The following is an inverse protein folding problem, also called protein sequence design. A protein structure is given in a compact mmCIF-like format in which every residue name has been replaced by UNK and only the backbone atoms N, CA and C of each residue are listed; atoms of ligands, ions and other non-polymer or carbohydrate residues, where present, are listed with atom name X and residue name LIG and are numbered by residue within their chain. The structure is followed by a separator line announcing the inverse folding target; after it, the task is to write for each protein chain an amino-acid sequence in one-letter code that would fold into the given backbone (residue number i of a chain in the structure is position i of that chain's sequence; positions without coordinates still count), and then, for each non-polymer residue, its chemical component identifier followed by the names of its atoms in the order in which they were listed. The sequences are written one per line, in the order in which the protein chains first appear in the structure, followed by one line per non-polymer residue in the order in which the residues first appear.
data_IF_959843537088
#
_entry.id   IF_959843537088
#
_cell.length_a   1.000
_cell.length_b   1.000
_cell.length_c   1.000
_cell.angle_alpha   90.00
_cell.angle_beta   90.00
_cell.angle_gamma   90.00
#
_symmetry.space_group_name_H-M   'P 1'
#
loop_
_entity.id
_entity.type
_entity.pdbx_description
1 polymer ?
#
# COMPACT_ATOMS: atom_id res chain seq x y z
N UNK A 1 11.82 33.76 25.87
CA UNK A 1 12.46 33.27 27.05
C UNK A 1 13.14 31.78 27.04
N UNK A 2 13.88 31.34 26.94
CA UNK A 2 14.75 30.07 27.16
C UNK A 2 14.06 29.65 27.94
N UNK A 3 13.17 28.19 27.96
CA UNK A 3 13.19 27.47 29.28
C UNK A 3 14.51 26.94 29.30
N UNK A 4 14.91 26.53 30.84
CA UNK A 4 16.30 26.48 31.68
C UNK A 4 16.39 25.09 30.95
N UNK A 5 17.47 24.79 30.46
CA UNK A 5 18.03 23.48 30.00
C UNK A 5 18.12 22.15 31.14
N UNK A 6 17.37 22.10 30.99
CA UNK A 6 17.78 20.70 32.44
C UNK A 6 19.08 19.95 32.14
N UNK A 7 19.59 19.73 33.67
CA UNK A 7 21.19 19.73 33.66
C UNK A 7 20.95 17.64 32.92
N UNK A 8 20.02 17.18 32.58
CA UNK A 8 20.73 15.74 31.88
C UNK A 8 20.29 15.87 30.55
N UNK A 9 19.60 16.90 29.76
CA UNK A 9 19.23 17.27 28.39
C UNK A 9 20.04 17.12 27.16
N UNK A 10 21.51 17.27 27.99
CA UNK A 10 22.38 17.05 26.68
C UNK A 10 23.26 15.64 26.81
N UNK A 11 22.81 14.79 27.87
CA UNK A 11 23.37 13.64 27.98
C UNK A 11 22.65 12.43 27.27
N UNK A 12 20.67 13.11 27.85
CA UNK A 12 19.79 12.77 26.82
C UNK A 12 19.87 12.53 25.24
N UNK A 13 19.91 13.78 24.77
CA UNK A 13 19.78 13.88 23.47
C UNK A 13 21.71 13.28 23.18
N UNK A 14 22.48 12.91 23.65
CA UNK A 14 23.32 12.36 22.89
C UNK A 14 23.13 11.28 22.85
N UNK A 15 22.48 10.45 23.93
CA UNK A 15 22.35 9.03 24.14
C UNK A 15 21.02 8.80 22.92
N UNK A 16 19.73 9.53 23.07
CA UNK A 16 19.03 9.05 21.38
C UNK A 16 19.63 9.13 20.45
N UNK A 17 20.61 10.07 20.08
CA UNK A 17 21.75 10.64 18.98
C UNK A 17 22.24 9.18 18.26
N UNK A 18 23.04 8.88 19.43
CA UNK A 18 23.54 7.32 19.31
C UNK A 18 22.63 6.18 19.00
N UNK A 19 21.76 6.14 19.52
CA UNK A 19 20.75 5.19 19.42
C UNK A 19 20.00 5.12 17.72
N UNK A 20 19.61 6.39 17.15
CA UNK A 20 19.45 6.91 15.86
C UNK A 20 20.26 6.18 15.07
N UNK A 21 21.42 6.29 15.10
CA UNK A 21 22.56 6.47 14.61
C UNK A 21 22.96 4.98 13.97
N UNK A 22 22.93 4.30 15.33
CA UNK A 22 22.77 2.47 16.04
C UNK A 22 21.74 1.68 14.82
N UNK A 23 20.75 2.41 14.86
CA UNK A 23 19.31 1.65 14.23
C UNK A 23 19.64 2.23 12.72
N UNK A 24 20.16 3.02 12.40
CA UNK A 24 20.29 3.34 11.29
C UNK A 24 21.00 2.66 10.28
N UNK A 25 21.71 2.37 11.05
CA UNK A 25 22.95 1.28 10.76
C UNK A 25 23.08 -0.08 10.33
N UNK A 26 22.12 -0.61 11.60
CA UNK A 26 21.15 -2.19 11.37
C UNK A 26 20.15 -2.21 10.33
N UNK A 27 19.65 -1.64 10.49
CA UNK A 27 18.33 -1.88 9.44
C UNK A 27 18.68 -0.06 8.37
N UNK A 28 19.44 0.11 7.33
CA UNK A 28 19.85 1.17 6.20
C UNK A 28 18.63 1.31 5.49
N UNK A 29 17.55 0.14 5.45
CA UNK A 29 16.14 0.49 4.77
C UNK A 29 15.27 1.28 5.42
N UNK A 30 15.32 1.70 6.72
CA UNK A 30 14.54 2.35 7.36
C UNK A 30 14.95 3.52 8.29
N UNK A 31 16.37 3.97 7.68
CA UNK A 31 16.86 5.09 8.22
C UNK A 31 16.05 6.72 7.94
N UNK A 32 15.20 6.58 6.99
CA UNK A 32 13.78 7.89 7.04
C UNK A 32 13.03 7.30 8.09
N UNK A 33 12.40 6.14 8.36
CA UNK A 33 11.51 6.09 9.50
C UNK A 33 12.40 6.71 10.38
N UNK A 34 13.76 6.32 10.91
CA UNK A 34 14.45 6.68 12.24
C UNK A 34 14.31 7.73 12.50
N UNK A 35 14.69 9.00 11.21
CA UNK A 35 15.28 10.17 11.46
C UNK A 35 14.04 11.03 11.33
N UNK A 36 12.77 10.58 11.13
CA UNK A 36 11.41 10.90 10.87
C UNK A 36 10.66 10.80 12.31
N UNK A 37 11.05 9.76 12.97
CA UNK A 37 10.54 9.62 14.13
C UNK A 37 10.74 11.15 15.54
N UNK A 38 9.74 11.78 15.71
CA UNK A 38 9.92 12.57 16.87
C UNK A 38 9.99 12.25 18.17
N UNK A 39 10.81 12.28 19.09
CA UNK A 39 11.41 12.05 20.05
C UNK A 39 10.94 12.68 21.09
N UNK A 40 9.90 12.28 22.25
CA UNK A 40 9.59 13.69 23.05
C UNK A 40 9.83 13.13 24.55
N UNK A 41 10.70 14.33 25.19
CA UNK A 41 11.39 13.82 26.41
C UNK A 41 10.14 14.67 27.67
N UNK A 42 9.78 13.17 28.27
CA UNK A 42 8.87 13.42 29.28
C UNK A 42 8.93 14.64 30.51
N UNK A 43 8.01 14.71 31.61
CA UNK A 43 8.29 15.41 32.59
C UNK A 43 9.08 13.94 34.00
N UNK A 44 10.24 14.17 33.99
CA UNK A 44 11.07 13.06 34.55
C UNK A 44 10.67 13.10 36.12
N UNK A 45 10.81 11.72 36.51
CA UNK A 45 10.48 11.25 37.93
C UNK A 45 11.97 11.45 38.73
N UNK A 46 11.84 11.73 39.96
CA UNK A 46 13.01 11.97 40.55
C UNK A 46 13.47 11.69 42.14
N UNK A 47 13.99 10.65 42.64
CA UNK A 47 13.99 10.53 44.24
C UNK A 47 14.05 11.25 45.16
N UNK A 48 13.02 11.67 45.61
CA UNK A 48 12.74 12.26 46.69
C UNK A 48 13.75 12.89 47.61
N UNK A 49 15.07 11.80 48.04
CA UNK A 49 16.19 12.25 48.76
C UNK A 49 17.50 12.78 48.26
N UNK A 50 17.25 12.40 46.98
CA UNK A 50 18.71 12.40 46.09
C UNK A 50 18.79 12.72 44.72
N UNK A 51 17.32 13.62 44.58
CA UNK A 51 16.96 14.68 43.20
C UNK A 51 17.78 13.64 41.86
N UNK A 52 18.10 12.25 41.88
CA UNK A 52 18.54 11.43 40.84
C UNK A 52 17.22 11.01 40.48
N UNK A 53 17.55 10.49 38.94
CA UNK A 53 16.62 10.53 38.02
C UNK A 53 15.98 8.73 38.07
N UNK A 54 15.01 8.35 38.10
CA UNK A 54 14.49 7.45 38.08
C UNK A 54 13.73 6.90 37.20
N UNK A 55 13.84 5.51 36.31
CA UNK A 55 13.41 5.13 35.41
C UNK A 55 12.08 4.71 36.03
N UNK A 56 11.12 4.71 35.23
CA UNK A 56 9.78 4.65 35.36
C UNK A 56 9.60 3.00 33.86
N UNK A 57 9.75 2.24 34.80
CA UNK A 57 9.00 0.69 33.98
C UNK A 57 8.10 1.31 33.00
N UNK A 58 7.01 1.90 33.17
CA UNK A 58 5.86 2.08 32.13
C UNK A 58 6.72 2.30 30.30
N UNK A 59 7.75 2.87 30.84
CA UNK A 59 8.68 3.49 28.80
C UNK A 59 9.15 2.43 29.06
N UNK A 60 9.53 1.80 29.22
CA UNK A 60 10.80 0.30 29.28
C UNK A 60 10.82 0.14 27.95
N UNK A 61 9.75 -0.22 27.51
CA UNK A 61 9.85 -0.16 25.71
C UNK A 61 9.58 1.02 24.84
N UNK A 62 9.76 2.32 25.29
CA UNK A 62 9.81 3.60 24.73
C UNK A 62 8.37 3.77 23.89
N UNK A 63 7.40 3.77 23.88
CA UNK A 63 6.06 2.99 23.80
C UNK A 63 5.64 4.80 22.51
N UNK A 64 5.26 4.59 21.20
CA UNK A 64 4.63 5.06 20.47
C UNK A 64 3.57 5.55 20.15
N UNK A 65 3.25 6.63 19.43
CA UNK A 65 1.48 7.10 19.46
C UNK A 65 1.50 7.37 17.64
N UNK A 66 0.39 7.27 17.37
CA UNK A 66 -0.44 7.21 15.66
C UNK A 66 0.07 8.14 15.27
N UNK A 67 0.72 9.00 15.72
CA UNK A 67 1.22 10.77 14.79
C UNK A 67 3.33 10.38 14.97
N UNK A 68 3.33 9.52 15.48
CA UNK A 68 4.86 8.85 15.43
C UNK A 68 5.71 9.69 16.50
N UNK A 69 5.12 9.73 17.22
CA UNK A 69 5.72 10.49 18.75
C UNK A 69 6.22 9.21 19.27
N UNK A 70 7.47 8.85 20.19
CA UNK A 70 7.80 8.35 21.03
C UNK A 70 8.17 9.09 22.29
N UNK A 71 7.70 8.28 23.38
CA UNK A 71 7.30 8.98 24.27
C UNK A 71 8.70 8.52 25.18
N UNK A 72 9.61 9.24 25.81
CA UNK A 72 11.24 9.20 26.56
C UNK A 72 11.15 9.60 27.64
N UNK A 73 10.67 8.56 28.73
CA UNK A 73 11.47 8.39 30.10
C UNK A 73 12.76 9.28 30.38
N UNK A 74 13.13 10.49 30.90
CA UNK A 74 14.73 10.85 31.13
C UNK A 74 15.58 9.47 31.99
N UNK A 75 15.11 9.09 33.13
CA UNK A 75 15.37 8.03 33.74
C UNK A 75 15.55 6.62 33.38
N UNK A 76 14.59 6.48 32.30
CA UNK A 76 14.48 4.94 31.72
C UNK A 76 15.66 5.23 30.46
N UNK A 77 15.46 6.35 29.80
CA UNK A 77 16.36 6.54 28.49
C UNK A 77 17.69 6.70 29.08
N UNK A 78 17.77 6.87 30.18
CA UNK A 78 19.75 7.26 30.53
C UNK A 78 19.62 5.74 31.15
N UNK A 79 18.92 5.43 31.70
CA UNK A 79 19.95 3.61 32.29
C UNK A 79 19.77 2.55 31.40
N UNK A 80 19.01 2.73 30.13
CA UNK A 80 18.77 1.65 28.65
C UNK A 80 20.22 2.07 27.70
N UNK A 81 20.97 1.23 27.85
CA UNK A 81 22.14 0.86 26.46
C UNK A 81 21.66 1.30 25.28
N UNK A 82 22.60 1.93 24.72
CA UNK A 82 22.04 3.01 23.46
C UNK A 82 21.76 1.57 22.46
N UNK A 83 22.39 0.73 22.38
CA UNK A 83 21.96 -0.62 21.28
C UNK A 83 20.58 -0.92 21.87
N UNK A 84 20.21 -1.09 22.52
CA UNK A 84 18.84 -1.50 23.23
C UNK A 84 17.85 -0.24 23.33
N UNK A 85 17.98 0.89 22.67
CA UNK A 85 17.08 1.85 22.43
C UNK A 85 16.97 2.24 21.30
N UNK A 86 18.44 1.41 20.42
CA UNK A 86 18.69 1.07 19.17
C UNK A 86 17.51 0.16 18.55
N UNK A 87 17.05 -0.82 19.32
CA UNK A 87 16.41 -1.70 18.85
C UNK A 87 14.68 -1.56 18.80
N UNK A 88 14.83 -0.52 20.22
CA UNK A 88 13.70 0.05 20.26
C UNK A 88 12.76 0.48 19.38
N UNK A 89 13.45 1.26 19.16
CA UNK A 89 13.68 2.62 17.93
C UNK A 89 12.88 1.60 16.78
N UNK A 90 13.83 0.87 15.88
CA UNK A 90 13.39 0.07 14.97
C UNK A 90 12.21 -0.62 15.40
N UNK A 91 11.82 -1.57 16.32
CA UNK A 91 10.33 -2.02 16.88
C UNK A 91 9.41 -0.62 16.42
N UNK A 92 9.44 -0.07 17.37
CA UNK A 92 8.77 1.01 17.59
C UNK A 92 8.13 1.42 15.64
N UNK A 93 9.21 1.95 15.22
CA UNK A 93 8.61 1.71 13.50
C UNK A 93 7.67 1.11 12.92
N UNK A 94 8.43 -0.44 13.45
CA UNK A 94 7.91 -1.14 12.89
C UNK A 94 6.21 -1.42 13.34
N UNK A 95 5.68 -0.90 14.34
CA UNK A 95 4.62 -0.67 14.67
C UNK A 95 3.80 0.44 13.69
N UNK A 96 4.70 1.76 14.13
CA UNK A 96 3.81 2.80 13.10
C UNK A 96 3.93 2.22 11.18
N UNK A 97 4.45 1.93 11.35
CA UNK A 97 4.96 1.56 9.64
C UNK A 97 3.78 0.73 8.73
N UNK A 98 3.85 -0.45 9.52
CA UNK A 98 2.81 -1.85 9.73
C UNK A 98 1.25 -1.61 10.05
N UNK A 99 1.03 -0.20 10.50
CA UNK A 99 -0.20 0.27 10.67
C UNK A 99 -1.00 -0.63 12.00
N UNK A 100 -0.06 -1.17 12.98
CA UNK A 100 -0.69 -1.87 14.12
C UNK A 100 -1.66 -1.93 14.82
N UNK A 101 -1.60 -0.08 14.79
CA UNK A 101 -2.81 0.28 15.42
C UNK A 101 -3.80 0.34 14.62
N UNK A 102 -4.04 0.75 13.14
CA UNK A 102 -5.42 0.29 12.27
C UNK A 102 -5.49 -1.02 12.11
N UNK A 103 -4.80 -1.91 12.12
CA UNK A 103 -5.04 -3.51 11.57
C UNK A 103 -5.70 -4.06 13.32
N UNK A 104 -5.45 -3.41 14.46
CA UNK A 104 -5.98 -3.59 15.61
C UNK A 104 -7.49 -4.24 16.04
N UNK A 105 -7.72 -5.40 16.30
CA UNK A 105 -9.66 -5.60 16.25
C UNK A 105 -10.08 -4.76 17.47
N UNK A 106 -9.16 -4.64 18.29
CA UNK A 106 -9.55 -4.00 19.64
C UNK A 106 -10.31 -2.35 19.63
N UNK A 107 -11.32 -2.16 19.36
CA UNK A 107 -12.18 -1.32 19.57
C UNK A 107 -12.30 -0.47 20.60
N UNK A 108 -11.54 0.84 20.58
CA UNK A 108 -11.89 2.17 22.08
C UNK A 108 -13.44 1.82 22.01
N UNK A 109 -13.77 1.77 23.51
CA UNK A 109 -15.14 1.66 23.39
C UNK A 109 -15.55 3.13 24.27
N UNK A 110 -16.01 3.93 23.68
CA UNK A 110 -16.49 5.45 24.18
C UNK A 110 -17.09 5.18 25.61
N UNK A 111 -16.58 6.06 26.31
CA UNK A 111 -17.67 5.65 27.92
C UNK A 111 -16.38 5.74 28.94
N UNK A 112 -16.60 6.48 30.42
CA UNK A 112 -16.06 6.28 31.67
C UNK A 112 -15.41 5.12 32.14
N UNK A 113 -16.44 3.90 31.75
CA UNK A 113 -16.02 2.35 31.51
C UNK A 113 -15.14 2.12 30.68
N UNK A 114 -14.26 2.72 29.67
CA UNK A 114 -13.75 2.30 28.75
C UNK A 114 -12.35 1.34 28.87
N UNK A 115 -11.95 0.57 28.38
CA UNK A 115 -11.01 -0.65 28.53
C UNK A 115 -9.23 0.29 28.79
N UNK A 116 -8.62 0.47 30.06
CA UNK A 116 -7.44 0.73 30.27
C UNK A 116 -6.80 -0.32 29.53
N UNK A 117 -5.77 0.07 28.52
CA UNK A 117 -4.41 0.06 27.96
C UNK A 117 -3.78 -1.86 28.15
N UNK A 118 -3.14 -1.87 26.85
CA UNK A 118 -2.21 -2.96 27.04
C UNK A 118 -1.98 -3.58 28.35
N UNK A 119 -1.49 -2.85 29.51
CA UNK A 119 -0.66 -3.08 30.19
C UNK A 119 -1.61 -2.78 31.94
N UNK A 120 -2.45 -1.73 31.73
CA UNK A 120 -3.72 -1.51 32.87
C UNK A 120 -3.15 -1.32 34.08
N UNK A 121 -2.62 -0.02 34.13
CA UNK A 121 -2.72 0.85 35.16
C UNK A 121 -3.41 1.85 36.10
N UNK A 122 -4.11 1.39 37.36
CA UNK A 122 -5.20 2.20 37.85
C UNK A 122 -6.25 1.29 37.95
N UNK A 123 -6.36 0.49 36.99
CA UNK A 123 -7.68 -0.54 37.05
C UNK A 123 -7.38 -1.57 35.56
N UNK A 124 -8.35 -2.75 35.85
CA UNK A 124 -8.28 -3.96 34.94
C UNK A 124 -7.14 -3.65 33.71
N UNK A 125 -6.23 -5.02 33.22
CA UNK A 125 -5.72 -4.41 32.20
C UNK A 125 -6.66 -5.08 30.79
N UNK A 126 -7.02 -4.45 30.14
CA UNK A 126 -7.38 -4.85 28.70
C UNK A 126 -6.55 -5.99 28.01
N UNK A 127 -6.97 -7.20 28.46
CA UNK A 127 -6.48 -8.36 27.80
C UNK A 127 -6.36 -8.77 25.98
N UNK A 128 -7.74 -7.91 25.49
CA UNK A 128 -7.67 -7.90 24.33
C UNK A 128 -6.56 -7.48 23.61
N UNK A 129 -6.26 -6.31 24.07
CA UNK A 129 -5.22 -5.03 23.60
C UNK A 129 -4.17 -5.50 23.97
N UNK A 130 -4.14 -6.14 25.26
CA UNK A 130 -2.25 -6.51 25.26
C UNK A 130 -2.27 -7.83 24.64
N UNK A 131 -3.12 -8.98 23.84
CA UNK A 131 -2.82 -10.29 23.10
C UNK A 131 -2.12 -9.70 21.57
N UNK A 132 -3.14 -8.61 21.27
CA UNK A 132 -2.47 -7.67 20.21
C UNK A 132 -1.59 -7.71 20.24
N UNK A 133 -1.35 -6.38 21.34
CA UNK A 133 0.59 -6.21 21.44
C UNK A 133 1.34 -7.10 21.43
N UNK A 134 1.17 -8.26 21.90
CA UNK A 134 1.77 -9.23 22.39
C UNK A 134 1.85 -10.02 20.93
N UNK A 135 1.04 -9.82 19.65
CA UNK A 135 0.92 -10.77 18.74
C UNK A 135 1.64 -9.32 17.43
N UNK A 136 1.44 -8.03 17.62
CA UNK A 136 1.76 -7.35 16.81
C UNK A 136 3.43 -6.63 17.07
N UNK A 137 4.23 -7.37 18.59
CA UNK A 137 5.32 -7.71 18.72
C UNK A 137 6.21 -8.81 18.02
N UNK A 138 5.26 -10.22 17.87
CA UNK A 138 5.81 -10.91 17.50
C UNK A 138 5.90 -11.19 15.43
N UNK A 139 5.01 -10.21 15.01
CA UNK A 139 5.09 -10.06 13.27
C UNK A 139 7.01 -8.50 13.48
N UNK A 140 6.95 -8.07 14.22
CA UNK A 140 8.56 -7.18 14.96
C UNK A 140 9.06 -7.82 14.79
N UNK A 141 9.10 -8.57 15.83
CA UNK A 141 10.78 -9.20 16.37
C UNK A 141 11.01 -10.72 15.32
N UNK A 142 10.14 -11.03 15.15
CA UNK A 142 10.85 -12.38 13.81
C UNK A 142 11.51 -11.53 12.81
N UNK A 143 10.98 -10.58 12.24
CA UNK A 143 12.13 -9.71 10.99
C UNK A 143 13.32 -9.20 12.25
N UNK A 144 13.19 -8.92 13.36
CA UNK A 144 14.60 -8.30 13.65
C UNK A 144 15.21 -9.59 14.55
N UNK A 145 15.02 -10.55 14.63
CA UNK A 145 15.29 -11.67 14.64
C UNK A 145 16.07 -12.11 13.62
N UNK A 146 15.79 -12.50 12.64
CA UNK A 146 16.11 -13.22 11.33
C UNK A 146 17.44 -11.89 10.84
N UNK A 147 17.44 -10.84 11.25
CA UNK A 147 18.58 -9.90 11.11
C UNK A 147 19.53 -9.99 12.30
N UNK A 148 19.58 -10.31 13.19
CA UNK A 148 20.60 -11.33 14.38
C UNK A 148 20.39 -10.05 15.18
N UNK A 149 19.19 -9.59 15.21
CA UNK A 149 19.54 -8.20 16.23
C UNK A 149 18.20 -8.51 17.71
N UNK A 150 18.95 -9.55 18.48
CA UNK A 150 19.07 -9.96 19.65
C UNK A 150 17.56 -9.20 20.43
N UNK A 151 16.97 -9.13 20.86
CA UNK A 151 15.74 -8.08 21.50
C UNK A 151 16.27 -7.57 23.01
N UNK A 152 15.68 -7.20 23.51
CA UNK A 152 15.76 -7.25 25.51
C UNK A 152 15.31 -8.72 26.30
N UNK A 153 15.68 -8.66 27.39
CA UNK A 153 15.28 -9.96 28.16
C UNK A 153 13.47 -9.36 28.26
N UNK A 154 13.05 -10.21 27.97
CA UNK A 154 11.34 -10.70 28.32
C UNK A 154 10.97 -9.91 27.27
N UNK A 155 11.21 -9.74 25.77
CA UNK A 155 10.20 -9.81 24.57
C UNK A 155 9.50 -10.53 24.22
N UNK A 156 8.44 -10.49 23.23
CA UNK A 156 7.78 -11.33 22.82
C UNK A 156 8.89 -12.68 21.80
N UNK A 157 9.35 -13.25 21.85
CA UNK A 157 10.12 -13.94 20.58
C UNK A 157 9.85 -15.15 20.07
N UNK A 158 9.10 -14.75 18.63
CA UNK A 158 8.05 -16.24 18.06
C UNK A 158 9.87 -17.32 17.78
N UNK A 159 10.75 -17.21 17.81
CA UNK A 159 11.51 -18.35 17.55
C UNK A 159 11.85 -18.92 18.73
N UNK A 160 11.88 -18.20 20.07
CA UNK A 160 12.20 -18.92 21.60
C UNK A 160 10.63 -19.69 21.89
N UNK A 161 9.58 -19.45 21.44
CA UNK A 161 8.11 -19.98 21.56
C UNK A 161 7.92 -21.12 20.88
N UNK A 162 8.71 -20.93 19.48
CA UNK A 162 8.99 -22.41 18.71
C UNK A 162 7.84 -22.30 17.32
N UNK A 163 7.08 -20.70 17.25
CA UNK A 163 6.31 -20.43 16.43
C UNK A 163 6.83 -20.40 14.64
N UNK A 164 6.17 -20.34 13.85
CA UNK A 164 6.64 -20.04 12.42
C UNK A 164 6.73 -18.74 12.16
N UNK A 165 8.21 -18.78 11.60
CA UNK A 165 8.58 -17.74 11.25
C UNK A 165 7.98 -16.57 10.00
N UNK A 166 7.77 -14.97 9.77
CA UNK A 166 7.34 -14.81 8.52
C UNK A 166 6.02 -14.99 8.64
N UNK A 167 5.33 -14.72 9.85
CA UNK A 167 3.89 -14.52 10.35
C UNK A 167 3.21 -12.93 10.52
N UNK A 168 1.97 -12.57 9.66
CA UNK A 168 1.23 -11.28 10.26
C UNK A 168 0.80 -11.42 11.75
N UNK A 169 0.80 -10.61 12.56
CA UNK A 169 0.46 -10.45 13.20
C UNK A 169 -1.44 -10.88 14.31
N UNK A 170 -2.15 -10.57 13.12
CA UNK A 170 -3.17 -11.44 12.57
C UNK A 170 -3.11 -13.39 12.94
N UNK A 171 -2.02 -13.74 12.25
CA UNK A 171 -1.77 -14.69 12.22
C UNK A 171 -0.93 -15.49 13.18
N UNK A 172 -0.07 -14.81 14.10
CA UNK A 172 0.08 -14.61 15.40
C UNK A 172 -0.65 -15.24 16.33
N UNK A 173 -1.71 -13.83 16.23
CA UNK A 173 -2.99 -13.74 17.54
C UNK A 173 -3.25 -15.37 17.94
N UNK A 174 -3.93 -15.69 17.21
CA UNK A 174 -4.41 -17.24 18.18
C UNK A 174 -3.26 -18.13 18.14
N UNK A 175 -2.29 -17.91 17.89
CA UNK A 175 -1.10 -18.71 18.12
C UNK A 175 -0.90 -18.70 19.41
N UNK A 176 -0.47 -17.52 20.07
CA UNK A 176 -0.33 -16.73 21.08
C UNK A 176 -1.44 -17.42 22.10
N UNK A 177 -2.86 -17.35 21.44
CA UNK A 177 -3.50 -17.26 22.56
C UNK A 177 -3.41 -18.83 22.64
N UNK A 178 -3.80 -20.09 22.12
CA UNK A 178 -3.07 -21.13 22.06
C UNK A 178 -1.89 -21.06 23.49
N UNK A 179 -1.19 -20.61 23.35
CA UNK A 179 0.09 -20.64 24.07
C UNK A 179 -0.39 -20.10 25.51
N UNK A 180 -0.93 -18.84 25.53
CA UNK A 180 -1.37 -18.10 27.07
C UNK A 180 -2.42 -19.58 27.52
N UNK A 181 -3.10 -19.75 27.27
CA UNK A 181 -4.33 -21.25 27.83
C UNK A 181 -3.21 -21.64 27.91
N UNK A 182 -2.50 -22.43 27.02
CA UNK A 182 -1.16 -23.81 28.09
C UNK A 182 -0.54 -23.42 28.99
N UNK A 183 -0.20 -22.07 29.18
CA UNK A 183 0.57 -21.63 30.22
C UNK A 183 -0.10 -21.26 31.54
N UNK A 184 -1.38 -21.04 31.52
CA UNK A 184 -2.36 -20.83 31.93
C UNK A 184 -2.48 -21.70 33.45
N UNK A 185 -2.38 -21.38 34.84
CA UNK A 185 -1.90 -22.38 35.86
C UNK A 185 -0.77 -23.12 36.61
N UNK A 186 0.57 -22.18 35.05
CA UNK A 186 2.09 -22.87 35.34
C UNK A 186 1.99 -21.43 36.30
N UNK A 187 1.96 -20.04 36.14
CA UNK A 187 2.71 -19.36 36.74
C UNK A 187 3.97 -18.33 36.20
N UNK A 188 3.70 -18.97 34.40
CA UNK A 188 4.82 -18.34 33.55
C UNK A 188 3.62 -17.50 32.39
N UNK A 189 4.25 -16.38 32.00
CA UNK A 189 3.95 -15.34 31.15
C UNK A 189 5.03 -15.81 29.92
N UNK A 190 3.91 -14.98 28.83
CA UNK A 190 4.54 -15.32 27.40
C UNK A 190 5.64 -14.47 26.72
N UNK A 191 5.58 -13.16 28.04
CA UNK A 191 6.63 -11.89 27.71
C UNK A 191 6.36 -11.20 29.28
N UNK A 192 7.41 -10.23 29.35
CA UNK A 192 7.06 -8.83 30.12
C UNK A 192 5.45 -8.17 29.61
N UNK A 193 4.38 -7.95 30.25
CA UNK A 193 3.46 -6.97 30.10
C UNK A 193 4.22 -5.75 29.80
N UNK A 194 4.60 -5.72 28.29
CA UNK A 194 5.21 -4.47 28.05
C UNK A 194 4.19 -3.35 27.39
N UNK A 195 4.14 -2.27 27.15
CA UNK A 195 3.64 -1.07 26.91
C UNK A 195 4.14 -0.70 25.49
N UNK A 196 4.03 -1.07 23.83
CA UNK A 196 4.27 -0.24 22.85
C UNK A 196 3.51 1.09 22.37
N UNK A 197 2.54 1.24 23.69
CA UNK A 197 1.78 2.97 22.91
C UNK A 197 0.83 2.16 21.71
N UNK A 198 -0.19 3.62 21.55
CA UNK A 198 -1.35 3.54 20.97
C UNK A 198 -0.91 3.27 19.48
N UNK A 199 0.42 3.30 19.02
CA UNK A 199 1.23 3.05 17.98
C UNK A 199 1.02 1.09 17.23
N UNK A 200 0.89 0.61 18.09
CA UNK A 200 0.26 -0.32 18.22
C UNK A 200 -1.14 -1.00 18.58
N UNK A 201 -1.81 -0.66 19.57
CA UNK A 201 -3.59 -1.10 19.63
C UNK A 201 -4.01 -0.03 19.24
N UNK A 202 -3.83 1.44 18.98
CA UNK A 202 -5.04 2.09 18.58
C UNK A 202 -5.86 3.17 19.61
N UNK A 203 -5.29 2.29 21.14
CA UNK A 203 -6.18 3.13 22.08
C UNK A 203 -4.72 4.38 22.67
N UNK A 204 -5.85 5.51 22.78
CA UNK A 204 -4.68 6.57 23.14
C UNK A 204 -4.79 6.31 25.07
N UNK A 205 -3.39 6.75 25.26
CA UNK A 205 -2.73 7.12 26.67
C UNK A 205 -2.77 8.48 27.33
N UNK A 206 -2.51 8.11 28.30
CA UNK A 206 -2.27 9.68 28.76
C UNK A 206 -1.09 10.59 28.05
N UNK A 207 0.03 10.24 27.76
CA UNK A 207 0.73 10.84 27.32
C UNK A 207 1.00 11.00 25.72
N UNK A 208 -0.42 10.54 25.06
CA UNK A 208 -0.35 11.01 23.69
C UNK A 208 -1.00 12.10 23.75
N UNK A 209 -1.84 13.28 24.60
CA UNK A 209 -1.91 14.22 24.56
C UNK A 209 -0.76 15.43 24.93
N UNK A 210 0.25 15.18 25.51
CA UNK A 210 1.22 16.12 25.82
C UNK A 210 1.97 16.78 24.99
N UNK A 211 1.74 16.35 23.68
CA UNK A 211 2.24 16.93 22.37
C UNK A 211 1.85 17.84 21.67
N UNK A 212 2.43 19.28 21.03
CA UNK A 212 1.87 19.47 20.15
C UNK A 212 2.91 18.96 17.95
N UNK A 213 3.31 18.32 18.68
CA UNK A 213 4.19 17.66 17.75
C UNK A 213 3.44 16.09 17.38
N UNK A 214 4.52 15.57 16.16
CA UNK A 214 4.45 14.16 15.21
C UNK A 214 3.58 15.03 13.77
N UNK A 215 3.77 13.98 12.81
CA UNK A 215 3.90 13.75 11.44
C UNK A 215 1.86 13.61 11.42
N UNK A 216 2.07 15.07 10.46
CA UNK A 216 0.51 14.91 9.95
C UNK A 216 0.26 13.45 8.57
N UNK A 217 -0.93 13.49 8.54
CA UNK A 217 -1.53 12.50 8.01
C UNK A 217 -0.71 12.14 6.53
N UNK A 218 -0.53 13.04 5.85
CA UNK A 218 0.10 13.30 4.50
C UNK A 218 1.53 12.81 4.63
N UNK A 219 2.30 13.60 5.54
CA UNK A 219 3.80 13.64 6.01
C UNK A 219 4.05 11.69 6.34
N UNK A 220 2.95 11.21 7.03
CA UNK A 220 3.16 9.75 7.06
C UNK A 220 3.16 8.61 5.94
N UNK A 221 2.18 9.17 5.21
CA UNK A 221 2.13 8.78 3.88
C UNK A 221 3.03 8.87 2.87
N UNK A 222 3.98 9.90 2.41
CA UNK A 222 4.55 9.88 1.96
C UNK A 222 5.95 9.43 2.66
N UNK A 223 6.57 9.24 4.34
CA UNK A 223 7.55 8.64 4.55
C UNK A 223 6.93 7.41 4.26
N UNK A 224 6.06 6.96 4.15
CA UNK A 224 5.60 5.71 4.48
C UNK A 224 5.88 4.71 2.82
N UNK A 225 5.35 5.55 2.17
CA UNK A 225 5.73 5.37 0.73
C UNK A 225 7.27 5.56 0.14
N UNK A 226 7.79 6.19 0.80
CA UNK A 226 9.43 6.90 0.81
C UNK A 226 10.13 5.44 0.91
N UNK A 227 9.96 4.91 2.57
CA UNK A 227 10.46 3.73 3.26
C UNK A 227 10.16 2.11 2.41
N UNK A 228 8.96 2.33 1.32
CA UNK A 228 8.49 1.19 1.05
C UNK A 228 9.09 1.27 -0.45
N UNK A 229 9.47 2.52 -1.08
CA UNK A 229 10.67 2.47 -2.41
C UNK A 229 12.14 2.23 -2.19
N UNK A 230 12.42 2.72 -1.27
CA UNK A 230 13.86 2.42 -0.18
C UNK A 230 13.81 0.65 -0.05
N UNK A 231 13.06 0.16 0.29
CA UNK A 231 13.12 -0.97 0.44
C UNK A 231 13.73 -1.76 -0.26
N UNK A 232 12.26 -1.44 -1.78
CA UNK A 232 12.27 -2.27 -3.11
C UNK A 232 13.64 -2.23 -3.87
N UNK A 233 14.22 -1.01 -3.86
CA UNK A 233 15.37 -0.48 -4.62
C UNK A 233 16.67 -1.22 -3.86
N UNK A 234 16.30 -1.66 -2.58
CA UNK A 234 17.88 -2.76 -2.10
C UNK A 234 17.27 -3.69 -2.30
N UNK A 235 16.11 -4.32 -2.44
CA UNK A 235 16.30 -6.15 -2.80
C UNK A 235 15.95 -6.13 -4.12
N UNK A 236 15.97 -4.90 -5.24
CA UNK A 236 16.86 -4.96 -6.21
C UNK A 236 18.13 -4.95 -6.40
N UNK A 237 18.64 -4.45 -5.50
CA UNK A 237 20.27 -4.44 -5.68
C UNK A 237 20.88 -5.31 -5.10
N UNK A 238 19.93 -5.94 -4.42
CA UNK A 238 20.37 -7.65 -4.13
C UNK A 238 21.14 -7.78 -2.31
N UNK A 239 20.03 -6.68 -1.95
CA UNK A 239 20.66 -6.72 -0.52
C UNK A 239 19.64 -7.61 0.50
N UNK A 240 20.40 -8.16 1.31
CA UNK A 240 19.78 -8.90 2.80
C UNK A 240 18.85 -7.65 3.14
N UNK A 241 17.54 -8.24 2.83
CA UNK A 241 16.13 -7.39 3.99
C UNK A 241 15.16 -8.55 4.26
N UNK A 242 14.58 -8.11 5.36
CA UNK A 242 13.79 -9.61 5.77
C UNK A 242 12.30 -9.51 4.90
N UNK A 243 11.90 -10.93 4.99
CA UNK A 243 10.84 -11.25 3.97
C UNK A 243 9.48 -10.14 4.78
N UNK A 244 9.20 -9.26 5.74
CA UNK A 244 8.05 -9.42 6.20
C UNK A 244 8.11 -8.17 5.62
N UNK A 245 9.11 -7.01 5.66
CA UNK A 245 9.81 -6.07 5.20
C UNK A 245 9.84 -5.87 3.73
N UNK A 246 10.17 -7.25 2.91
CA UNK A 246 9.67 -7.17 1.14
C UNK A 246 8.24 -7.36 1.22
N UNK A 247 7.53 -7.55 1.88
CA UNK A 247 5.92 -7.81 1.54
C UNK A 247 5.14 -7.27 1.54
N UNK A 248 5.75 -6.09 2.92
CA UNK A 248 4.84 -4.97 3.30
C UNK A 248 5.25 -3.76 2.52
N UNK A 249 6.46 -3.40 1.73
CA UNK A 249 6.98 -2.68 0.41
C UNK A 249 6.27 -2.95 -0.45
N UNK A 250 5.69 -4.25 -1.11
CA UNK A 250 5.30 -4.86 -2.41
C UNK A 250 3.83 -4.29 -2.17
N UNK A 251 3.25 -4.49 -0.90
CA UNK A 251 1.37 -4.78 -0.44
C UNK A 251 1.57 -3.09 -0.37
N UNK A 252 2.15 -2.21 -0.27
CA UNK A 252 2.27 -0.95 0.13
C UNK A 252 2.33 0.06 -1.30
N UNK A 253 3.13 -0.31 -1.97
CA UNK A 253 3.43 0.17 -3.08
C UNK A 253 2.26 -0.56 -4.39
N UNK A 254 1.75 -1.23 -4.38
CA UNK A 254 0.79 -1.95 -4.98
C UNK A 254 -0.15 -0.98 -5.61
N UNK A 255 -0.61 -0.90 -6.69
CA UNK A 255 -1.71 0.13 -7.49
C UNK A 255 -2.90 -0.58 -6.90
N UNK A 256 -3.77 0.82 -5.49
CA UNK A 256 -5.26 0.42 -5.40
C UNK A 256 -6.02 0.00 -6.09
N UNK A 257 -5.82 0.57 -7.64
CA UNK A 257 -6.41 -0.27 -8.90
C UNK A 257 -5.83 -0.62 -9.39
N UNK A 258 -6.00 -1.99 -9.33
CA UNK A 258 -5.18 -3.08 -10.46
C UNK A 258 -6.01 -2.75 -12.06
N UNK A 259 -5.58 -1.83 -12.46
CA UNK A 259 -6.47 -0.78 -13.98
C UNK A 259 -6.23 -1.76 -15.06
N UNK A 260 -5.97 -3.00 -15.10
CA UNK A 260 -5.35 -3.69 -16.45
C UNK A 260 -6.73 -4.96 -16.00
N UNK A 261 -7.07 -5.06 -14.88
CA UNK A 261 -7.97 -6.20 -13.99
C UNK A 261 -9.40 -5.23 -14.31
N UNK A 262 -9.65 -3.98 -14.43
CA UNK A 262 -10.57 -3.38 -14.43
C UNK A 262 -11.07 -3.43 -15.98
N UNK A 263 -10.02 -2.81 -16.84
CA UNK A 263 -10.27 -2.62 -18.12
C UNK A 263 -10.81 -4.29 -18.99
N UNK A 264 -10.01 -5.22 -18.47
CA UNK A 264 -10.02 -6.61 -18.77
C UNK A 264 -11.40 -6.69 -18.16
N UNK A 265 -12.25 -6.47 -16.89
CA UNK A 265 -13.71 -6.87 -16.74
C UNK A 265 -14.65 -5.71 -17.54
N UNK A 266 -14.47 -4.58 -17.67
CA UNK A 266 -15.12 -3.75 -18.69
C UNK A 266 -14.65 -4.24 -20.36
N UNK A 267 -13.75 -4.50 -20.48
CA UNK A 267 -13.84 -5.54 -22.34
C UNK A 267 -14.89 -6.87 -22.42
N UNK A 268 -14.48 -7.80 -21.03
CA UNK A 268 -15.42 -9.06 -21.00
C UNK A 268 -17.04 -8.29 -20.67
N UNK A 269 -17.36 -7.36 -20.32
CA UNK A 269 -18.82 -7.17 -19.94
C UNK A 269 -19.51 -6.64 -21.71
N UNK A 270 -18.27 -5.74 -22.39
CA UNK A 270 -18.75 -5.18 -23.51
C UNK A 270 -18.67 -6.59 -24.34
N UNK A 271 -17.66 -7.63 -24.22
CA UNK A 271 -18.31 -9.11 -24.88
C UNK A 271 -19.22 -9.50 -24.95
N UNK A 272 -19.72 -9.66 -23.37
CA UNK A 272 -21.04 -10.11 -23.44
C UNK A 272 -22.30 -9.52 -23.76
N UNK A 273 -22.54 -8.39 -23.95
CA UNK A 273 -23.32 -7.48 -24.21
C UNK A 273 -23.92 -7.66 -25.27
N UNK A 274 -22.17 -7.32 -26.09
CA UNK A 274 -22.20 -7.98 -27.97
C UNK A 274 -22.63 -9.15 -27.72
N UNK A 275 -22.38 -9.89 -27.34
CA UNK A 275 -22.75 -11.25 -27.34
C UNK A 275 -24.22 -11.77 -26.90
N UNK A 276 -25.46 -10.98 -26.91
CA UNK A 276 -26.32 -11.36 -27.10
C UNK A 276 -26.83 -12.85 -27.75
N UNK A 277 -26.54 -13.79 -27.19
CA UNK A 277 -26.34 -15.39 -27.53
C UNK A 277 -27.57 -15.56 -28.57
N UNK A 278 -27.16 -15.08 -30.01
CA UNK A 278 -28.05 -15.07 -31.00
C UNK A 278 -27.32 -14.94 -32.26
N UNK A 279 -26.07 -14.90 -32.60
CA UNK A 279 -25.34 -15.02 -34.02
C UNK A 279 -24.58 -16.19 -34.56
N UNK A 280 -25.53 -17.20 -35.36
CA UNK A 280 -25.43 -18.40 -36.36
C UNK A 280 -24.56 -17.96 -37.49
N UNK A 281 -23.26 -19.02 -37.36
CA UNK A 281 -22.20 -18.84 -38.62
C UNK A 281 -22.30 -19.88 -39.09
N UNK A 282 -22.25 -19.49 -40.48
CA UNK A 282 -22.75 -20.79 -41.52
C UNK A 282 -20.48 -21.18 -41.75
N UNK A 283 -20.02 -20.26 -41.53
CA UNK A 283 -18.72 -19.99 -42.02
C UNK A 283 -17.85 -21.61 -41.84
N UNK A 284 -18.40 -21.97 -40.93
CA UNK A 284 -18.19 -23.46 -40.75
C UNK A 284 -19.15 -24.25 -39.85
N UNK A 285 -19.03 -25.69 -40.78
CA UNK A 285 -20.40 -26.25 -40.65
C UNK A 285 -20.20 -27.07 -39.12
N UNK A 286 -21.15 -27.08 -38.14
CA UNK A 286 -20.95 -27.42 -36.98
C UNK A 286 -20.64 -28.99 -36.95
N UNK A 287 -20.27 -29.20 -36.08
CA UNK A 287 -19.42 -31.17 -35.73
C UNK A 287 -21.15 -31.66 -35.85
N UNK A 288 -22.11 -30.87 -35.15
CA UNK A 288 -23.00 -31.72 -35.21
C UNK A 288 -24.07 -32.39 -36.66
N UNK A 289 -23.67 -31.55 -37.46
CA UNK A 289 -23.91 -31.62 -39.11
C UNK A 289 -23.40 -33.25 -39.27
N UNK A 290 -22.95 -33.96 -38.40
CA UNK A 290 -22.30 -34.94 -38.59
C UNK A 290 -23.72 -35.82 -38.69
N UNK A 291 -24.72 -35.71 -37.75
CA UNK A 291 -25.79 -36.64 -36.98
C UNK A 291 -26.88 -36.33 -38.53
N UNK A 292 -26.69 -35.22 -39.45
CA UNK A 292 -27.92 -34.64 -40.30
C UNK A 292 -27.03 -34.21 -41.42
N UNK A 293 -27.01 -34.81 -42.40
CA UNK A 293 -25.89 -34.99 -43.52
C UNK A 293 -26.87 -33.82 -44.18
N UNK A 294 -27.81 -33.60 -44.52
CA UNK A 294 -28.71 -32.88 -45.48
C UNK A 294 -28.97 -31.81 -45.11
N UNK A 295 -28.34 -31.36 -44.22
CA UNK A 295 -28.43 -29.80 -43.35
C UNK A 295 -27.64 -29.17 -42.89
N UNK A 296 -27.23 -28.47 -43.46
CA UNK A 296 -25.94 -27.45 -43.36
C UNK A 296 -26.47 -26.69 -41.62
N UNK A 297 -25.82 -26.89 -40.29
CA UNK A 297 -26.42 -26.50 -39.02
C UNK A 297 -25.05 -25.54 -38.95
N UNK A 298 -25.57 -24.01 -38.17
CA UNK A 298 -25.11 -23.12 -37.81
C UNK A 298 -24.42 -23.14 -37.23
N UNK A 299 -23.29 -23.21 -36.73
CA UNK A 299 -22.65 -22.73 -35.01
C UNK A 299 -22.47 -21.66 -34.28
N UNK A 300 -22.69 -21.64 -32.85
CA UNK A 300 -22.90 -20.42 -32.49
C UNK A 300 -21.70 -20.18 -32.12
N UNK A 301 -21.43 -18.62 -32.44
CA UNK A 301 -20.29 -18.10 -32.53
C UNK A 301 -20.12 -17.04 -30.92
N UNK A 302 -19.56 -16.92 -30.67
CA UNK A 302 -19.07 -16.18 -29.08
C UNK A 302 -17.88 -14.55 -29.95
N UNK A 303 -18.68 -13.96 -30.71
CA UNK A 303 -18.20 -12.44 -31.02
C UNK A 303 -16.87 -12.54 -30.01
N UNK A 304 -16.03 -11.88 -30.91
CA UNK A 304 -15.01 -11.01 -29.83
C UNK A 304 -15.62 -9.49 -30.06
N UNK A 305 -15.50 -8.39 -29.00
CA UNK A 305 -16.35 -7.17 -29.33
C UNK A 305 -14.87 -6.49 -30.65
N UNK A 306 -15.26 -5.39 -31.46
CA UNK A 306 -14.60 -4.64 -32.45
C UNK A 306 -14.24 -3.65 -31.11
N UNK A 307 -12.80 -3.21 -31.58
CA UNK A 307 -12.48 -2.60 -30.19
C UNK A 307 -11.62 -1.53 -30.32
N UNK A 308 -11.48 -0.72 -30.37
CA UNK A 308 -10.65 0.92 -31.11
C UNK A 308 -10.17 1.37 -30.05
N UNK A 309 -8.75 1.75 -30.52
CA UNK A 309 -7.72 2.79 -29.42
C UNK A 309 -8.27 3.85 -30.13
N UNK A 310 -8.30 4.98 -29.27
CA UNK A 310 -8.11 6.40 -28.99
C UNK A 310 -6.83 6.86 -28.50
N UNK A 311 -6.17 7.45 -29.25
CA UNK A 311 -4.39 7.81 -28.42
C UNK A 311 -4.70 9.38 -28.01
N UNK A 312 -4.12 9.88 -27.39
CA UNK A 312 -4.32 11.36 -27.04
C UNK A 312 -2.71 11.60 -27.09
N UNK A 313 -2.96 12.58 -28.47
CA UNK A 313 -1.10 12.43 -28.90
C UNK A 313 -0.62 14.13 -28.65
N UNK A 314 -2.00 14.72 -28.03
CA UNK A 314 -1.51 16.18 -27.53
C UNK A 314 -0.02 16.25 -27.07
N UNK A 315 0.70 17.72 -26.82
CA UNK A 315 2.03 17.73 -26.41
C UNK A 315 2.11 17.47 -24.79
N UNK A 316 1.20 17.51 -24.07
CA UNK A 316 0.94 17.14 -22.51
C UNK A 316 1.26 15.68 -21.88
N UNK A 317 0.92 14.94 -23.11
CA UNK A 317 1.80 13.40 -22.76
C UNK A 317 3.13 13.20 -23.78
N UNK A 318 3.89 12.55 -22.60
CA UNK A 318 5.59 12.11 -22.80
C UNK A 318 5.46 10.55 -24.15
N UNK A 319 5.80 11.26 -25.22
CA UNK A 319 5.99 9.89 -26.27
C UNK A 319 6.24 8.07 -25.73
N UNK A 320 7.23 8.08 -24.73
CA UNK A 320 7.44 6.71 -24.43
C UNK A 320 6.56 6.04 -23.34
N UNK A 321 5.71 7.23 -22.37
CA UNK A 321 5.03 6.90 -21.89
C UNK A 321 3.11 6.02 -22.82
N UNK A 322 3.03 7.13 -23.92
CA UNK A 322 2.14 6.45 -24.40
C UNK A 322 2.55 5.08 -24.98
N UNK A 323 3.86 4.63 -25.44
CA UNK A 323 4.23 3.30 -26.40
C UNK A 323 4.13 2.38 -25.00
N UNK A 324 4.48 2.65 -23.69
CA UNK A 324 4.36 1.20 -22.96
C UNK A 324 2.50 1.36 -22.44
N UNK A 325 1.66 2.31 -22.27
CA UNK A 325 0.30 2.13 -22.26
C UNK A 325 0.14 1.41 -23.10
N UNK A 326 0.04 1.94 -24.56
CA UNK A 326 -0.24 1.04 -25.65
C UNK A 326 -0.22 -0.36 -25.88
N UNK A 327 0.98 -0.90 -25.32
CA UNK A 327 1.07 -2.08 -25.33
C UNK A 327 0.98 -2.93 -24.47
N UNK A 328 0.20 -2.18 -22.93
CA UNK A 328 -0.11 -3.09 -21.93
C UNK A 328 -1.75 -3.03 -22.48
N UNK A 329 -2.31 -2.18 -23.07
CA UNK A 329 -3.94 -2.17 -23.37
C UNK A 329 -4.06 -3.68 -24.60
N UNK A 330 -2.77 -3.46 -25.44
CA UNK A 330 -2.50 -4.56 -26.57
C UNK A 330 -2.86 -6.09 -26.21
N UNK A 331 -1.71 -6.26 -25.06
CA UNK A 331 -1.68 -7.22 -24.31
C UNK A 331 -2.79 -7.93 -23.31
N UNK A 332 -3.42 -6.85 -22.83
CA UNK A 332 -5.10 -7.03 -22.67
C UNK A 332 -6.46 -7.72 -23.65
N UNK A 333 -6.08 -6.91 -24.33
CA UNK A 333 -7.25 -7.25 -25.52
C UNK A 333 -7.10 -8.63 -26.01
N UNK A 334 -5.32 -9.04 -26.03
CA UNK A 334 -4.45 -10.08 -26.67
C UNK A 334 -5.06 -11.18 -25.70
N UNK A 335 -5.58 -11.37 -24.73
CA UNK A 335 -5.82 -12.28 -24.01
C UNK A 335 -7.65 -12.40 -24.09
N UNK A 336 -8.49 -11.10 -24.20
CA UNK A 336 -9.92 -11.58 -25.06
C UNK A 336 -9.89 -12.23 -26.35
N UNK A 337 -8.69 -12.44 -26.91
CA UNK A 337 -8.78 -12.91 -28.30
C UNK A 337 -8.81 -11.89 -29.47
N UNK A 338 -8.35 -10.90 -29.27
CA UNK A 338 -8.22 -9.61 -30.30
C UNK A 338 -6.73 -9.95 -30.28
N UNK A 339 -6.06 -10.05 -32.16
CA UNK A 339 -4.82 -10.42 -32.37
C UNK A 339 -4.48 -9.37 -33.43
N UNK A 340 -5.31 -8.48 -33.23
CA UNK A 340 -5.10 -7.25 -34.52
C UNK A 340 -6.05 -5.52 -33.15
N UNK A 341 -5.12 -4.66 -33.83
CA UNK A 341 -5.41 -3.38 -32.62
C UNK A 341 -5.84 -2.33 -33.95
N UNK A 342 -6.97 -1.67 -33.51
CA UNK A 342 -7.32 -0.35 -34.25
C UNK A 342 -7.00 0.53 -33.84
N UNK A 343 -6.13 1.78 -33.96
CA UNK A 343 -5.41 2.76 -32.73
C UNK A 343 -5.55 4.13 -34.15
N UNK A 344 -6.01 4.93 -33.14
CA UNK A 344 -6.34 6.35 -33.90
C UNK A 344 -5.85 7.30 -33.01
N UNK A 345 -4.57 8.05 -33.29
CA UNK A 345 -3.85 9.33 -32.94
C UNK A 345 -4.65 10.90 -32.83
N UNK A 346 -5.01 10.86 -32.35
CA UNK A 346 -5.91 12.43 -32.11
C UNK A 346 -5.30 13.37 -31.09
N UNK A 347 -5.01 14.47 -31.87
CA UNK A 347 -4.35 15.93 -30.97
C UNK A 347 -6.14 16.69 -31.13
N UNK A 348 -5.68 18.04 -31.89
CA UNK A 348 -6.92 18.97 -32.30
C UNK A 348 -8.00 17.63 -33.51
N UNK A 349 -7.44 17.26 -34.16
CA UNK A 349 -7.77 16.22 -35.11
C UNK A 349 -7.37 14.75 -35.20
N UNK A 350 -8.53 14.31 -35.74
CA UNK A 350 -8.46 12.48 -36.13
C UNK A 350 -7.31 12.25 -36.83
N UNK A 351 -6.04 11.39 -37.12
CA UNK A 351 -5.37 10.84 -37.42
C UNK A 351 -6.03 9.77 -38.27
N UNK A 352 -5.45 9.14 -39.61
CA UNK A 352 -5.77 8.02 -40.09
C UNK A 352 -5.84 6.70 -39.07
N UNK A 353 -6.23 5.88 -39.30
CA UNK A 353 -6.58 4.41 -38.37
C UNK A 353 -5.28 3.71 -38.76
N UNK A 354 -4.54 3.33 -38.22
CA UNK A 354 -4.04 2.14 -38.05
C UNK A 354 -4.07 1.20 -37.42
N UNK A 355 -3.65 -0.73 -38.03
CA UNK A 355 -4.08 -1.86 -37.51
C UNK A 355 -2.61 -2.03 -37.55
N UNK A 356 -2.48 -2.49 -35.70
CA UNK A 356 -1.35 -2.90 -35.68
C UNK A 356 -1.43 -4.51 -34.90
N UNK A 357 -0.45 -5.19 -34.97
CA UNK A 357 -0.53 -6.32 -34.34
C UNK A 357 0.52 -6.60 -33.45
N UNK A 358 1.57 -5.37 -33.11
CA UNK A 358 2.88 -5.39 -32.53
C UNK A 358 3.02 -3.87 -32.20
N UNK A 359 3.21 -3.37 -31.21
CA UNK A 359 3.55 -1.68 -30.47
C UNK A 359 4.71 -1.26 -31.73
N UNK A 360 5.57 -1.73 -32.10
CA UNK A 360 6.33 -1.50 -33.38
C UNK A 360 5.45 -0.90 -34.24
N UNK A 361 4.75 -1.74 -34.45
CA UNK A 361 3.66 -1.51 -36.10
C UNK A 361 3.19 0.28 -36.06
N UNK A 362 2.83 0.61 -34.17
CA UNK A 362 2.50 2.15 -34.19
C UNK A 362 3.29 3.06 -34.57
N UNK A 363 2.79 4.39 -35.83
CA UNK A 363 3.26 5.07 -35.02
C UNK A 363 2.65 6.36 -35.06
N UNK A 364 3.23 7.46 -33.57
CA UNK A 364 2.64 7.97 -33.15
C UNK A 364 2.84 9.67 -33.75
N UNK A 365 1.86 10.13 -34.32
CA UNK A 365 1.51 10.85 -35.41
C UNK A 365 0.45 12.35 -34.59
N UNK A 366 0.72 13.48 -34.70
CA UNK A 366 0.51 14.66 -33.88
C UNK A 366 1.00 15.44 -33.10
N UNK A 367 1.23 16.31 -32.03
CA UNK A 367 1.40 16.73 -31.23
C UNK A 367 1.04 18.00 -31.48
N UNK A 368 -0.46 18.54 -31.73
CA UNK A 368 -0.90 19.87 -31.56
C UNK A 368 -1.49 19.90 -29.97
N UNK A 369 -2.54 21.03 -30.13
CA UNK A 369 -3.82 21.01 -28.80
C UNK A 369 -4.49 19.20 -28.84
N UNK A 370 -5.24 19.54 -27.61
CA UNK A 370 -6.46 18.05 -27.81
C UNK A 370 -8.06 18.42 -28.02
N UNK A 371 -9.10 17.80 -28.63
CA UNK A 371 -10.27 17.62 -28.77
C UNK A 371 -10.75 15.99 -29.13
N UNK A 372 -11.18 15.53 -28.32
CA UNK A 372 -11.46 13.95 -28.48
C UNK A 372 -12.78 14.25 -29.20
N UNK A 373 -13.34 15.28 -29.19
CA UNK A 373 -14.65 14.73 -29.97
C UNK A 373 -14.16 14.17 -31.59
N UNK A 374 -13.25 14.81 -32.02
CA UNK A 374 -12.62 14.32 -33.16
C UNK A 374 -12.35 12.68 -33.12
N UNK A 375 -11.48 12.50 -32.32
CA UNK A 375 -11.06 11.03 -32.26
C UNK A 375 -12.15 10.22 -32.52
N UNK A 376 -13.05 10.49 -31.26
CA UNK A 376 -14.56 9.61 -31.17
C UNK A 376 -15.40 9.74 -32.56
N UNK A 377 -15.78 10.93 -33.15
CA UNK A 377 -16.45 11.33 -34.30
C UNK A 377 -15.65 9.83 -35.27
N UNK A 378 -14.00 9.59 -35.31
CA UNK A 378 -13.42 9.13 -36.50
C UNK A 378 -13.76 7.98 -36.39
N UNK A 379 -13.51 7.59 -34.71
CA UNK A 379 -14.14 5.77 -34.33
C UNK A 379 -15.46 5.81 -34.75
N UNK A 380 -16.45 6.60 -34.56
CA UNK A 380 -17.81 6.33 -35.09
C UNK A 380 -18.04 5.92 -36.45
N UNK A 381 -17.12 6.73 -37.40
CA UNK A 381 -17.30 6.52 -38.96
C UNK A 381 -16.34 4.71 -39.37
N UNK A 382 -15.90 4.49 -38.99
CA UNK A 382 -15.24 2.92 -38.78
C UNK A 382 -16.05 1.78 -39.28
N UNK A 383 -15.94 1.06 -40.50
CA UNK A 383 -16.49 -0.39 -40.62
C UNK A 383 -15.39 -1.08 -40.70
N UNK A 384 -15.73 -2.50 -40.22
CA UNK A 384 -16.82 -2.47 -39.10
C UNK A 384 -16.41 -1.51 -37.80
N UNK A 385 -18.24 -0.83 -37.51
CA UNK A 385 -18.03 0.31 -36.17
C UNK A 385 -17.90 -0.51 -34.99
N UNK A 386 -16.76 -0.08 -34.17
CA UNK A 386 -16.51 -0.53 -33.15
C UNK A 386 -17.49 -0.47 -32.00
N UNK A 387 -17.32 -2.29 -31.15
CA UNK A 387 -18.85 -1.80 -30.20
C UNK A 387 -18.39 -1.53 -28.89
N UNK A 388 -16.80 -1.43 -28.64
CA UNK A 388 -15.75 -0.67 -27.95
C UNK A 388 -14.85 0.49 -28.20
N UNK A 389 -14.86 1.66 -27.85
CA UNK A 389 -13.41 2.65 -28.25
C UNK A 389 -12.81 2.84 -26.30
N UNK A 390 -11.34 1.96 -26.12
CA UNK A 390 -10.67 2.81 -25.42
C UNK A 390 -9.97 4.03 -25.68
N UNK A 391 -9.84 5.28 -24.94
CA UNK A 391 -9.29 6.45 -25.07
C UNK A 391 -8.40 6.36 -24.13
N UNK A 392 -6.77 6.88 -24.60
CA UNK A 392 -5.67 7.19 -23.33
C UNK A 392 -5.62 8.50 -23.62
N UNK A 393 -6.12 8.93 -22.38
CA UNK A 393 -5.48 10.67 -22.11
C UNK A 393 -5.22 10.97 -20.92
N UNK A 394 -5.08 12.33 -20.52
CA UNK A 394 -4.44 13.14 -18.88
C UNK A 394 -6.29 13.89 -18.84
N UNK A 395 -7.16 13.63 -19.73
CA UNK A 395 -8.77 14.49 -19.68
C UNK A 395 -8.98 15.42 -19.62
N UNK A 396 -7.50 16.35 -20.04
CA UNK A 396 -8.02 18.07 -20.62
C UNK A 396 -8.22 18.02 -21.91
N UNK A 397 -9.78 17.86 -22.32
CA UNK A 397 -9.93 17.61 -23.71
C UNK A 397 -11.60 18.46 -23.52
N UNK A 398 -12.01 18.69 -24.68
CA UNK A 398 -13.50 19.10 -24.98
C UNK A 398 -13.78 17.69 -25.27
N UNK A 399 -15.05 17.20 -24.77
CA UNK A 399 -15.54 15.71 -24.70
C UNK A 399 -16.82 15.80 -25.86
N UNK A 400 -17.67 14.83 -26.01
CA UNK A 400 -18.90 15.40 -26.66
C UNK A 400 -20.25 15.61 -25.72
N UNK A 401 -21.04 16.06 -26.16
CA UNK A 401 -22.06 16.39 -25.18
C UNK A 401 -22.81 15.22 -25.26
N UNK A 402 -23.02 14.39 -26.48
CA UNK A 402 -24.24 13.31 -26.72
C UNK A 402 -22.72 11.96 -26.65
N UNK A 403 -23.23 11.23 -25.69
CA UNK A 403 -22.90 9.57 -25.60
C UNK A 403 -22.63 9.22 -27.23
N UNK A 404 -22.04 8.23 -27.39
CA UNK A 404 -21.07 8.11 -28.67
C UNK A 404 -21.98 6.66 -29.03
N UNK A 405 -22.13 6.40 -29.94
CA UNK A 405 -23.16 5.33 -30.49
C UNK A 405 -22.22 3.43 -29.96
N UNK A 406 -20.84 3.58 -29.24
CA UNK A 406 -20.28 2.43 -28.46
C UNK A 406 -20.06 2.35 -27.68
N UNK A 407 -19.50 1.40 -26.70
CA UNK A 407 -19.22 1.92 -25.33
C UNK A 407 -17.91 2.74 -25.07
N UNK A 408 -17.53 3.42 -24.11
CA UNK A 408 -16.28 4.26 -24.23
C UNK A 408 -15.73 3.54 -22.88
N UNK A 409 -14.31 3.36 -22.96
CA UNK A 409 -13.54 3.42 -21.54
C UNK A 409 -12.42 4.87 -21.89
N UNK A 410 -12.55 5.45 -20.85
CA UNK A 410 -11.55 6.46 -20.74
C UNK A 410 -10.46 6.10 -19.83
N UNK A 411 -9.24 6.02 -20.30
CA UNK A 411 -8.11 5.65 -19.14
C UNK A 411 -7.38 7.21 -19.35
N UNK A 412 -7.60 7.90 -17.78
CA UNK A 412 -7.05 9.02 -17.67
C UNK A 412 -5.74 8.58 -17.12
N UNK A 413 -4.24 9.11 -17.92
CA UNK A 413 -3.18 9.19 -17.49
C UNK A 413 -3.32 10.51 -16.61
N UNK A 414 -2.48 9.90 -15.38
CA UNK A 414 -2.63 11.39 -14.29
C UNK A 414 -3.88 11.47 -13.44
N UNK A 415 -3.52 11.84 -12.07
CA UNK A 415 -4.78 12.35 -10.81
C UNK A 415 -6.10 13.25 -11.60
N UNK A 416 -5.74 13.86 -12.21
CA UNK A 416 -6.20 15.37 -12.40
C UNK A 416 -7.53 15.53 -13.24
N UNK A 417 -7.30 14.54 -14.39
CA UNK A 417 -8.08 14.18 -15.19
C UNK A 417 -9.37 14.22 -15.25
N UNK A 418 -10.63 14.75 -16.18
CA UNK A 418 -11.91 14.23 -15.98
C UNK A 418 -12.54 13.50 -17.29
N UNK A 419 -13.26 12.33 -17.02
CA UNK A 419 -14.06 11.89 -18.08
C UNK A 419 -15.61 12.16 -18.00
N UNK A 420 -16.48 12.39 -19.28
CA UNK A 420 -17.58 12.74 -18.93
C UNK A 420 -18.17 11.18 -18.44
N UNK A 421 -19.72 11.39 -17.74
CA UNK A 421 -20.40 10.89 -17.04
C UNK A 421 -20.70 9.54 -17.84
N UNK A 422 -21.02 9.92 -18.99
CA UNK A 422 -21.55 8.87 -20.04
C UNK A 422 -20.15 7.48 -20.66
N UNK A 423 -19.29 7.46 -19.70
CA UNK A 423 -18.19 7.05 -20.28
C UNK A 423 -17.81 6.36 -18.70
N UNK A 424 -17.13 5.12 -19.06
CA UNK A 424 -16.47 4.52 -18.16
C UNK A 424 -15.05 4.65 -17.76
N UNK A 425 -14.45 5.08 -16.68
CA UNK A 425 -13.36 5.60 -16.30
C UNK A 425 -12.55 4.91 -15.56
N UNK A 426 -11.40 4.93 -15.83
CA UNK A 426 -10.16 4.61 -14.79
C UNK A 426 -8.87 5.49 -14.93
N UNK A 427 -8.31 5.39 -13.74
CA UNK A 427 -6.88 6.42 -13.72
C UNK A 427 -5.69 5.05 -13.58
N UNK A 428 -4.95 5.60 -14.83
CA UNK A 428 -3.55 4.60 -14.76
C UNK A 428 -2.45 5.41 -14.17
N UNK A 429 -1.75 4.89 -13.58
CA UNK A 429 -0.32 5.10 -12.76
C UNK A 429 0.34 6.01 -13.04
N UNK A 430 1.16 7.35 -12.72
CA UNK A 430 2.24 7.96 -13.26
C UNK A 430 2.98 7.05 -13.54
N UNK A 431 3.69 6.64 -14.86
CA UNK A 431 4.96 5.55 -15.23
C UNK A 431 5.91 6.79 -15.66
N UNK A 432 6.57 7.03 -14.57
CA UNK A 432 7.70 7.96 -14.43
C UNK A 432 8.49 7.72 -13.18
N UNK A 433 8.70 7.42 -12.45
CA UNK A 433 9.65 7.35 -10.90
C UNK A 433 10.01 5.79 -11.00
N UNK A 434 10.79 5.69 -12.25
CA UNK A 434 12.24 4.67 -12.36
C UNK A 434 13.72 5.47 -12.88
N UNK A 435 14.53 5.32 -12.16
CA UNK A 435 15.48 6.16 -12.45
C UNK A 435 16.54 4.98 -11.42
#
# INVERSE_FOLDING_TARGET
MSRPVAPYSEELATRLAAARVWAAHRAPYLANAVFSLVMEPLTPSAAERTGELVADPEFAAFPTDTRWVMHVDPGTALATPVEQIGWWILHQIGHLVRGHAQRSPVRPTSGPDAPLHAVGYAGARDEDAHRWNQAADAEINDDLEAEGLDGPADVVSPAALGLPSNRLAEEYLPMLDELTELLHGTGRELSAGLDCGSGADGIDRRWDSTGAGGLGELERELLERSVAVGIQERVSARSEVPMGWQRWAEERLRPRVDWRARIGSLVRKTANRSSGRVDYSYRRPSRRTAGHPDVITPQLVRPVPDTVLVLDTSGSVRRPELEQLVAEVAEILAKVGRRRLRVICCDLQAHPAQEIRRIEELRIVGGGGTDMRAGLAAAAQLRPRPDLVVVLTDGHTPWPDRRPPFESLVCLVGPDGVAPEWASSVHLPEMGATS
#
